data_IF_915967597606
#
_entry.id   IF_915967597606
#
_cell.length_a   1.000
_cell.length_b   1.000
_cell.length_c   1.000
_cell.angle_alpha   90.00
_cell.angle_beta   90.00
_cell.angle_gamma   90.00
#
_symmetry.space_group_name_H-M   'P 1'
#
loop_
_entity.id
_entity.type
_entity.pdbx_description
1 polymer ?
#
# COMPACT_ATOMS: atom_id res chain seq x y z
N UNK A 1 -0.96 5.78 -18.75
CA UNK A 1 -0.31 6.62 -17.68
C UNK A 1 -1.31 7.82 -17.09
N UNK A 2 -1.70 8.77 -18.05
CA UNK A 2 -2.56 10.03 -17.82
C UNK A 2 -3.60 10.06 -16.96
N UNK A 3 -4.60 8.83 -17.13
CA UNK A 3 -5.96 8.36 -16.62
C UNK A 3 -5.85 8.72 -15.01
N UNK A 4 -5.04 8.46 -14.20
CA UNK A 4 -4.57 8.08 -12.80
C UNK A 4 -3.74 9.00 -11.74
N UNK A 5 -3.51 9.93 -12.28
CA UNK A 5 -2.50 10.73 -11.73
C UNK A 5 -1.14 10.31 -10.63
N UNK A 6 -1.10 9.04 -11.82
CA UNK A 6 -0.20 7.67 -11.13
C UNK A 6 1.36 8.57 -10.77
N UNK A 7 1.79 9.42 -9.27
CA UNK A 7 3.05 9.39 -9.11
C UNK A 7 4.46 8.34 -9.33
N UNK A 8 5.24 8.89 -10.25
CA UNK A 8 6.23 7.31 -10.57
C UNK A 8 7.47 7.60 -9.48
N UNK A 9 7.47 6.73 -9.35
CA UNK A 9 8.64 6.53 -7.74
C UNK A 9 9.70 5.53 -7.76
N UNK A 10 11.00 5.69 -7.69
CA UNK A 10 12.36 4.96 -8.01
C UNK A 10 12.99 4.96 -6.43
N UNK A 11 13.78 3.82 -6.42
CA UNK A 11 14.62 3.97 -5.30
C UNK A 11 15.58 4.87 -5.47
N UNK A 12 16.27 5.45 -3.83
CA UNK A 12 17.44 6.36 -4.71
C UNK A 12 18.69 5.98 -5.10
N UNK A 13 18.84 4.62 -5.36
CA UNK A 13 19.91 3.75 -6.19
C UNK A 13 19.40 3.77 -7.42
N UNK A 14 18.46 4.07 -8.22
CA UNK A 14 18.85 3.56 -9.50
C UNK A 14 18.21 5.11 -10.03
N UNK A 15 17.27 5.82 -9.47
CA UNK A 15 17.29 7.74 -9.81
C UNK A 15 16.90 8.04 -8.88
N UNK A 16 17.69 9.58 -8.24
CA UNK A 16 17.47 10.48 -7.00
C UNK A 16 16.92 11.64 -7.57
N UNK A 17 17.05 11.98 -8.59
CA UNK A 17 15.92 13.02 -9.32
C UNK A 17 14.44 12.85 -8.96
N UNK A 18 14.22 11.55 -9.76
CA UNK A 18 13.19 10.99 -10.12
C UNK A 18 12.35 10.69 -8.90
N UNK A 19 13.28 10.73 -7.70
CA UNK A 19 12.68 10.26 -6.19
C UNK A 19 12.21 11.41 -5.44
N UNK A 20 12.96 11.79 -5.98
CA UNK A 20 12.61 13.65 -4.89
C UNK A 20 11.91 14.12 -6.01
N UNK A 21 11.38 14.32 -7.01
CA UNK A 21 10.22 14.83 -7.95
C UNK A 21 9.26 14.26 -7.66
N UNK A 22 9.21 12.52 -7.09
CA UNK A 22 8.42 12.03 -6.41
C UNK A 22 7.60 12.40 -5.19
N UNK A 23 8.94 13.04 -4.26
CA UNK A 23 7.95 13.65 -3.18
C UNK A 23 7.73 14.78 -3.04
N UNK A 24 8.18 15.52 -4.34
CA UNK A 24 7.26 17.22 -3.91
C UNK A 24 6.04 16.98 -4.93
N UNK A 25 6.10 15.50 -5.86
CA UNK A 25 4.37 15.49 -6.71
C UNK A 25 3.23 15.56 -5.68
N UNK A 26 4.12 14.73 -4.75
CA UNK A 26 2.90 13.60 -3.50
C UNK A 26 2.34 15.28 -2.60
N UNK A 27 3.09 15.92 -2.08
CA UNK A 27 3.55 16.96 -1.52
C UNK A 27 2.41 17.94 -2.04
N UNK A 28 2.51 18.26 -3.24
CA UNK A 28 1.86 18.97 -4.16
C UNK A 28 0.10 18.22 -4.45
N UNK A 29 -0.06 17.24 -4.54
CA UNK A 29 -1.44 16.51 -4.21
C UNK A 29 -1.75 16.73 -3.19
N UNK A 30 -1.13 16.35 -1.88
CA UNK A 30 -1.90 16.49 -0.69
C UNK A 30 -2.11 18.03 -0.03
N UNK A 31 -1.10 19.25 -0.89
CA UNK A 31 -1.75 20.31 -0.57
C UNK A 31 -2.63 20.79 -1.63
N UNK A 32 -3.02 20.72 -2.76
CA UNK A 32 -4.54 20.36 -3.33
C UNK A 32 -6.03 20.11 -2.89
N UNK A 33 -5.31 19.07 -2.26
CA UNK A 33 -6.71 18.57 -1.22
C UNK A 33 -7.29 16.77 -1.89
N UNK A 34 -6.14 16.27 -2.90
CA UNK A 34 -5.82 14.99 -2.99
C UNK A 34 -5.61 13.92 -2.32
N UNK A 35 -6.51 13.16 -2.67
CA UNK A 35 -6.20 11.26 -1.99
C UNK A 35 -4.92 11.26 -2.20
N UNK A 36 -4.01 10.50 -1.89
CA UNK A 36 -2.28 9.85 -1.59
C UNK A 36 -2.81 8.71 -1.69
N UNK A 37 -2.92 7.79 -2.41
CA UNK A 37 -2.67 6.59 -2.35
C UNK A 37 -1.62 5.40 -2.53
N UNK A 38 -0.58 4.99 -0.85
CA UNK A 38 0.79 4.34 -1.36
C UNK A 38 0.50 3.00 -0.55
N UNK A 39 1.67 2.07 -1.15
CA UNK A 39 1.71 0.89 -0.54
C UNK A 39 3.18 0.37 -0.48
N UNK A 40 3.31 0.62 1.34
CA UNK A 40 4.79 1.23 1.91
C UNK A 40 5.51 -0.66 1.91
N UNK A 41 5.04 -1.26 1.09
CA UNK A 41 5.61 -2.54 1.42
C UNK A 41 6.69 -2.90 0.00
N UNK A 42 6.15 -1.97 -1.03
CA UNK A 42 6.79 -1.65 -2.27
C UNK A 42 6.89 -3.20 -3.14
N UNK A 43 6.43 -4.24 -3.29
CA UNK A 43 6.71 -5.44 -3.45
C UNK A 43 5.21 -6.24 -3.17
N UNK A 44 4.70 -6.94 -3.81
CA UNK A 44 3.89 -7.98 -3.97
C UNK A 44 4.59 -8.77 -2.83
N UNK A 45 3.53 -9.53 -2.15
CA UNK A 45 4.36 -10.19 -1.44
C UNK A 45 4.26 -11.74 -1.78
N UNK A 46 5.65 -12.47 -2.24
CA UNK A 46 5.03 -13.77 -2.60
C UNK A 46 3.91 -14.63 -1.69
N UNK A 47 4.57 -14.82 -0.44
CA UNK A 47 4.06 -15.77 0.36
C UNK A 47 2.35 -15.23 1.03
N UNK A 48 1.92 -13.95 1.20
CA UNK A 48 0.65 -13.87 2.05
C UNK A 48 0.73 -12.94 3.18
N UNK A 49 2.17 -13.11 3.68
CA UNK A 49 2.69 -12.06 4.83
C UNK A 49 2.95 -10.76 4.52
N UNK A 50 2.47 -9.59 5.16
CA UNK A 50 3.07 -8.67 5.32
C UNK A 50 4.26 -8.20 5.19
N UNK A 51 4.96 -7.51 4.24
CA UNK A 51 6.60 -6.95 4.61
C UNK A 51 6.73 -5.93 5.80
N UNK A 52 7.63 -5.65 5.94
CA UNK A 52 8.04 -4.43 6.62
C UNK A 52 7.59 -3.28 6.03
N UNK A 53 7.40 -2.46 6.67
CA UNK A 53 7.09 -0.97 6.09
C UNK A 53 8.11 -0.22 5.90
N UNK A 54 8.34 0.57 4.76
CA UNK A 54 9.57 1.57 4.28
C UNK A 54 9.14 2.85 5.07
N UNK A 55 10.16 3.00 5.54
CA UNK A 55 10.47 4.80 6.07
C UNK A 55 9.86 5.45 5.33
N UNK A 56 9.73 5.79 3.74
CA UNK A 56 8.99 6.62 2.85
C UNK A 56 8.08 7.27 3.13
N UNK A 57 7.11 6.38 4.15
CA UNK A 57 5.97 7.31 4.28
C UNK A 57 6.63 8.54 5.58
N UNK A 58 7.30 8.22 6.29
CA UNK A 58 8.03 9.32 7.36
C UNK A 58 8.23 10.59 6.72
N UNK A 59 9.05 10.30 5.43
CA UNK A 59 9.56 11.65 4.79
C UNK A 59 8.18 12.05 4.04
N UNK A 60 7.37 11.67 3.83
CA UNK A 60 5.74 12.15 3.44
C UNK A 60 5.06 12.93 4.54
N UNK A 61 4.86 12.66 5.49
CA UNK A 61 4.74 13.23 6.88
C UNK A 61 5.66 14.23 7.33
N UNK A 62 6.55 14.42 7.34
CA UNK A 62 7.50 15.76 7.91
C UNK A 62 7.61 16.36 6.52
N UNK A 63 7.43 16.16 5.51
CA UNK A 63 7.17 17.10 4.36
C UNK A 63 5.73 17.98 4.03
N UNK A 64 4.47 16.98 4.92
CA UNK A 64 3.13 17.32 4.95
C UNK A 64 1.91 16.99 5.79
N UNK A 65 2.56 17.77 6.64
CA UNK A 65 1.84 17.12 8.43
C UNK A 65 0.19 16.44 7.66
N UNK A 66 -0.35 15.49 7.32
CA UNK A 66 -1.49 15.06 6.89
C UNK A 66 -1.86 13.81 7.28
N UNK A 67 -3.13 13.23 8.27
CA UNK A 67 -3.99 12.79 8.50
C UNK A 67 -3.22 11.23 7.90
N UNK A 68 -3.02 10.27 8.15
CA UNK A 68 -3.10 8.98 7.49
C UNK A 68 -3.75 7.74 8.00
N UNK A 69 -4.78 7.32 6.95
CA UNK A 69 -5.96 6.20 6.93
C UNK A 69 -4.88 5.32 6.69
N UNK A 70 -5.34 4.28 7.21
CA UNK A 70 -4.25 2.71 7.49
C UNK A 70 -5.51 1.98 6.67
N UNK A 71 -5.34 1.23 5.96
CA UNK A 71 -6.04 0.34 5.00
C UNK A 71 -5.21 -1.09 4.64
N UNK A 72 -6.34 -2.21 5.10
CA UNK A 72 -5.97 -4.11 4.55
C UNK A 72 -6.95 -4.54 3.53
N UNK A 73 -6.34 -4.69 2.56
CA UNK A 73 -7.05 -5.42 1.86
C UNK A 73 -6.83 -7.12 2.04
N UNK A 74 -8.08 -7.68 2.14
CA UNK A 74 -8.41 -8.91 3.01
C UNK A 74 -8.95 -9.89 1.33
N UNK A 75 -8.61 -11.41 1.71
CA UNK A 75 -9.19 -12.21 0.37
C UNK A 75 -8.70 -12.66 -0.89
N UNK A 76 -7.20 -11.21 -0.82
CA UNK A 76 -6.50 -11.60 -1.48
C UNK A 76 -5.93 -12.81 -1.80
N UNK A 77 -5.52 -13.67 -1.17
CA UNK A 77 -4.69 -14.79 -1.24
C UNK A 77 -5.35 -16.05 -1.68
N UNK A 78 -5.50 -15.90 -2.83
CA UNK A 78 -6.14 -17.36 -3.52
C UNK A 78 -6.72 -17.07 -5.00
N UNK A 79 -6.86 -15.49 -4.97
CA UNK A 79 -7.18 -15.11 -6.49
C UNK A 79 -6.35 -15.21 -7.38
N UNK A 80 -6.80 -14.84 -8.71
CA UNK A 80 -5.57 -14.78 -9.98
C UNK A 80 -4.63 -13.80 -10.02
N UNK A 81 -4.78 -12.72 -8.46
CA UNK A 81 -3.29 -11.63 -8.74
C UNK A 81 -2.67 -12.30 -7.37
N UNK A 82 -2.25 -13.90 -7.02
CA UNK A 82 -1.35 -14.82 -6.17
C UNK A 82 -0.32 -15.19 -7.19
N UNK A 83 0.91 -14.56 -6.93
CA UNK A 83 2.13 -14.99 -7.41
C UNK A 83 2.59 -16.19 -6.62
N UNK A 84 2.31 -17.37 -6.77
CA UNK A 84 2.93 -18.71 -6.35
C UNK A 84 2.87 -19.80 -7.08
N UNK A 85 3.15 -20.44 -7.01
CA UNK A 85 3.78 -21.97 -7.81
C UNK A 85 2.45 -22.64 -7.83
N UNK A 86 2.04 -22.39 -9.52
CA UNK A 86 1.17 -23.47 -10.06
C UNK A 86 -0.17 -22.52 -11.00
N UNK A 87 -0.82 -23.26 -11.57
CA UNK A 87 -1.56 -23.09 -12.77
C UNK A 87 -2.50 -21.67 -11.92
N UNK A 88 -2.57 -20.63 -12.39
CA UNK A 88 -3.93 -19.71 -12.14
C UNK A 88 -5.26 -20.58 -12.30
N UNK A 89 -4.91 -21.11 -13.48
CA UNK A 89 -6.81 -21.22 -13.83
C UNK A 89 -7.60 -22.65 -12.88
N UNK A 90 -6.02 -23.39 -12.17
CA UNK A 90 -6.37 -24.61 -11.54
C UNK A 90 -6.76 -23.92 -10.52
N UNK A 91 -6.40 -22.94 -9.51
CA UNK A 91 -6.99 -22.32 -8.56
C UNK A 91 -8.15 -21.61 -8.48
N UNK A 92 -8.27 -20.58 -9.59
CA UNK A 92 -9.70 -19.87 -9.77
C UNK A 92 -10.74 -21.16 -9.58
N UNK A 93 -10.71 -22.24 -10.26
CA UNK A 93 -11.56 -23.41 -10.18
C UNK A 93 -11.72 -24.47 -9.10
N UNK A 94 -10.76 -23.72 -7.98
CA UNK A 94 -10.80 -24.39 -6.64
C UNK A 94 -11.76 -23.35 -5.36
N UNK A 95 -11.92 -22.03 -5.45
CA UNK A 95 -12.78 -21.48 -4.60
C UNK A 95 -14.27 -20.80 -5.27
N UNK A 96 -14.10 -21.17 -6.62
CA UNK A 96 -15.30 -20.52 -7.86
C UNK A 96 -14.96 -19.52 -7.91
N UNK A 97 -16.03 -18.73 -8.54
CA UNK A 97 -15.97 -17.45 -9.45
C UNK A 97 -16.28 -16.16 -8.24
N UNK A 98 -16.09 -16.08 -7.13
CA UNK A 98 -16.88 -15.49 -5.96
C UNK A 98 -15.74 -15.47 -4.84
N UNK A 99 -14.79 -14.94 -5.37
CA UNK A 99 -13.57 -14.67 -4.21
C UNK A 99 -14.02 -13.32 -3.34
N UNK A 100 -14.82 -13.68 -2.48
CA UNK A 100 -14.42 -12.07 -1.43
C UNK A 100 -13.83 -11.52 -1.36
N UNK A 101 -13.52 -10.44 -2.08
CA UNK A 101 -12.67 -9.13 -1.35
C UNK A 101 -13.19 -8.14 -0.48
N UNK A 102 -12.75 -8.30 0.26
CA UNK A 102 -12.67 -7.21 1.48
C UNK A 102 -11.69 -6.09 1.52
N UNK A 103 -12.37 -4.79 2.19
CA UNK A 103 -11.27 -3.82 2.25
C UNK A 103 -11.52 -2.87 3.54
N UNK A 104 -10.81 -3.27 4.71
CA UNK A 104 -10.86 -3.07 5.82
C UNK A 104 -10.14 -1.50 6.27
N UNK A 105 -11.03 -0.53 5.98
CA UNK A 105 -10.30 0.95 6.44
C UNK A 105 -10.50 1.09 8.16
N UNK A 106 -9.08 1.53 8.38
CA UNK A 106 -9.14 2.03 9.96
C UNK A 106 -9.18 3.96 10.29
N UNK A 107 -9.49 3.69 11.40
CA UNK A 107 -9.57 5.61 11.97
C UNK A 107 -8.16 6.42 11.36
N UNK A 108 -8.42 7.27 10.96
CA UNK A 108 -7.46 8.38 10.55
C UNK A 108 -6.28 8.40 11.82
N UNK A 109 -5.50 8.44 11.59
CA UNK A 109 -3.88 8.45 12.36
C UNK A 109 -3.59 9.94 12.35
N UNK A 110 -3.01 10.59 13.45
CA UNK A 110 -2.69 12.15 14.11
C UNK A 110 -1.02 11.78 12.90
N UNK A 111 -0.97 13.05 12.13
CA UNK A 111 0.61 12.99 11.83
C UNK A 111 1.90 12.66 12.33
N UNK A 112 1.89 12.60 13.44
CA UNK A 112 2.66 12.49 14.47
C UNK A 112 2.88 11.04 14.79
N UNK A 113 1.47 10.12 14.66
CA UNK A 113 1.97 8.67 14.99
C UNK A 113 1.54 7.79 13.86
N UNK A 114 1.76 8.25 13.13
CA UNK A 114 2.12 7.70 11.87
C UNK A 114 3.73 7.08 11.66
N UNK A 115 4.13 6.52 12.06
CA UNK A 115 5.01 5.71 12.25
C UNK A 115 4.92 4.58 11.52
N UNK A 116 6.01 4.38 10.37
CA UNK A 116 5.80 2.70 9.74
C UNK A 116 5.52 1.42 10.63
N UNK A 117 6.03 1.54 11.72
CA UNK A 117 5.79 0.19 12.80
C UNK A 117 4.58 0.39 12.97
N UNK A 118 3.97 1.92 13.80
CA UNK A 118 2.58 1.69 14.27
C UNK A 118 1.81 1.45 13.26
N UNK A 119 1.62 1.75 11.82
CA UNK A 119 0.74 1.72 11.08
C UNK A 119 0.57 0.18 10.38
N UNK A 120 1.79 0.03 10.25
CA UNK A 120 1.85 -2.08 10.05
C UNK A 120 1.00 -2.55 10.96
N UNK A 121 1.21 -2.07 12.23
CA UNK A 121 0.28 -3.08 13.58
C UNK A 121 -0.77 -2.95 13.21
N UNK A 122 -1.41 -1.60 12.94
CA UNK A 122 -2.71 -1.29 12.94
C UNK A 122 -3.18 -1.56 11.33
N UNK A 123 -2.58 -1.81 10.44
CA UNK A 123 -3.06 -2.90 9.06
C UNK A 123 -2.95 -4.65 9.48
N UNK A 124 -2.33 -4.71 10.43
CA UNK A 124 -2.02 -6.31 10.71
C UNK A 124 -3.51 -6.62 11.49
N UNK A 125 -3.44 -5.52 12.70
CA UNK A 125 -4.89 -5.61 13.02
C UNK A 125 -6.29 -5.58 12.14
N UNK A 126 -6.15 -4.81 11.54
CA UNK A 126 -7.32 -4.46 10.24
C UNK A 126 -7.20 -5.76 9.02
N UNK A 127 -6.55 -6.51 8.71
CA UNK A 127 -6.15 -7.62 8.18
C UNK A 127 -6.76 -8.67 9.05
N UNK A 128 -6.42 -9.02 9.78
CA UNK A 128 -6.87 -10.34 11.43
C UNK A 128 -6.85 -11.55 10.48
N UNK A 129 -6.99 -12.27 10.63
CA UNK A 129 -7.01 -13.77 10.14
C UNK A 129 -6.97 -13.71 8.84
N UNK A 130 -7.66 -13.31 7.92
CA UNK A 130 -8.27 -12.75 6.71
C UNK A 130 -7.30 -12.71 5.92
N UNK A 131 -6.46 -13.21 5.64
CA UNK A 131 -5.37 -13.03 4.45
C UNK A 131 -6.32 -13.09 2.72
#
# INVERSE_FOLDING_TARGET
FRTAKAIPIASAKDDRWLMEKAYVDIAQALHEGELVCLFPEGKLTSTGDMSEFKGGIRKIIDRSPVPVIPMALRGLWGSMLTRGEGNPFGRSFRRGPWSKLSLAVGLPLAPELATPEALQERVLALRGDWK
#
